data_IF_794113021431
#
_entry.id   IF_794113021431
#
_cell.length_a   1.000
_cell.length_b   1.000
_cell.length_c   1.000
_cell.angle_alpha   90.00
_cell.angle_beta   90.00
_cell.angle_gamma   90.00
#
_symmetry.space_group_name_H-M   'P 1'
#
loop_
_entity.id
_entity.type
_entity.pdbx_description
1 polymer ?
#
# COMPACT_ATOMS: atom_id res chain seq x y z
N UNK A 1 -0.02 -19.70 27.44
CA UNK A 1 0.13 -18.43 27.04
C UNK A 1 0.90 -17.89 25.62
N UNK A 2 0.31 -17.79 24.59
CA UNK A 2 1.38 -17.58 23.23
C UNK A 2 1.42 -16.16 23.51
N UNK A 3 3.19 -15.81 23.61
CA UNK A 3 3.84 -14.59 23.46
C UNK A 3 3.57 -13.96 22.40
N UNK A 4 2.38 -13.67 21.42
CA UNK A 4 2.94 -13.10 20.37
C UNK A 4 3.79 -11.56 19.90
N UNK A 5 5.07 -12.12 20.05
CA UNK A 5 5.99 -10.63 19.93
C UNK A 5 6.10 -10.02 18.61
N UNK A 6 5.08 -8.71 19.08
CA UNK A 6 4.01 -7.67 17.95
C UNK A 6 5.73 -6.79 17.57
N UNK A 7 6.93 -6.82 17.89
CA UNK A 7 7.47 -5.86 18.12
C UNK A 7 8.25 -6.30 16.34
N UNK A 8 8.19 -5.35 15.74
CA UNK A 8 8.57 -4.94 13.99
C UNK A 8 7.78 -5.93 13.24
N UNK A 9 6.43 -6.37 13.50
CA UNK A 9 5.11 -6.89 12.83
C UNK A 9 5.28 -6.10 11.43
N UNK A 10 5.20 -4.82 11.51
CA UNK A 10 5.21 -4.26 10.05
C UNK A 10 6.12 -4.27 8.81
N UNK A 11 7.11 -4.17 9.02
CA UNK A 11 8.86 -4.37 8.92
C UNK A 11 8.71 -6.10 8.52
N UNK A 12 8.41 -7.05 9.49
CA UNK A 12 8.51 -8.05 8.74
C UNK A 12 7.23 -8.30 7.55
N UNK A 13 6.16 -7.91 7.62
CA UNK A 13 5.46 -7.88 6.76
C UNK A 13 5.92 -7.07 5.45
N UNK A 14 6.49 -6.62 5.56
CA UNK A 14 7.04 -5.74 4.32
C UNK A 14 8.17 -6.73 3.52
N UNK A 15 8.96 -6.94 4.56
CA UNK A 15 10.15 -7.93 4.21
C UNK A 15 9.04 -9.13 3.43
N UNK A 16 8.29 -9.57 4.15
CA UNK A 16 7.53 -10.80 3.43
C UNK A 16 6.88 -10.35 1.93
N UNK A 17 6.17 -9.48 1.87
CA UNK A 17 5.39 -9.17 0.51
C UNK A 17 6.43 -8.61 -0.32
N UNK A 18 7.62 -8.06 -0.15
CA UNK A 18 8.98 -7.87 -0.86
C UNK A 18 9.95 -8.99 -1.27
N UNK A 19 9.75 -10.10 -0.89
CA UNK A 19 10.41 -11.14 -0.87
C UNK A 19 9.83 -12.23 -2.01
N UNK A 20 8.05 -11.54 -1.63
CA UNK A 20 6.93 -12.56 -2.59
C UNK A 20 7.31 -11.83 -3.82
N UNK A 21 7.50 -10.43 -4.53
CA UNK A 21 7.50 -9.65 -5.44
C UNK A 21 9.09 -10.43 -6.26
N UNK A 22 9.67 -10.21 -5.32
CA UNK A 22 11.14 -10.83 -5.70
C UNK A 22 11.04 -12.16 -6.70
N UNK A 23 10.50 -13.05 -6.22
CA UNK A 23 10.44 -14.82 -6.34
C UNK A 23 9.57 -14.51 -7.64
N UNK A 24 8.57 -13.87 -7.43
CA UNK A 24 7.60 -13.49 -8.81
C UNK A 24 8.57 -12.61 -10.24
N UNK A 25 9.41 -11.71 -9.70
CA UNK A 25 9.87 -10.64 -10.81
C UNK A 25 11.04 -12.04 -11.72
N UNK A 26 12.02 -12.84 -10.80
CA UNK A 26 12.59 -13.80 -11.02
C UNK A 26 11.91 -14.63 -11.72
N UNK A 27 10.84 -15.37 -11.11
CA UNK A 27 9.89 -16.23 -12.28
C UNK A 27 9.81 -15.77 -13.99
N UNK A 28 9.44 -15.05 -13.67
CA UNK A 28 9.04 -14.26 -14.54
C UNK A 28 10.22 -13.42 -15.64
N UNK A 29 11.12 -13.30 -15.63
CA UNK A 29 12.76 -13.15 -16.06
C UNK A 29 13.03 -14.47 -16.85
N UNK A 30 13.19 -15.98 -15.78
CA UNK A 30 13.09 -17.15 -16.43
C UNK A 30 11.82 -16.97 -17.42
N UNK A 31 10.81 -17.02 -17.48
CA UNK A 31 9.73 -16.92 -18.69
C UNK A 31 9.95 -16.01 -19.96
N UNK A 32 10.61 -14.70 -19.87
CA UNK A 32 10.68 -14.01 -21.00
C UNK A 32 12.09 -14.84 -20.95
N UNK A 33 13.49 -15.47 -20.74
CA UNK A 33 14.47 -16.32 -21.35
C UNK A 33 14.14 -17.35 -22.37
N UNK A 34 12.85 -18.00 -22.19
CA UNK A 34 12.80 -18.74 -23.15
C UNK A 34 11.93 -18.03 -24.73
N UNK A 35 11.52 -17.40 -24.48
CA UNK A 35 10.38 -16.52 -25.86
C UNK A 35 11.94 -15.93 -26.77
N UNK A 36 12.02 -16.58 -27.76
CA UNK A 36 12.73 -16.19 -28.92
C UNK A 36 12.20 -15.28 -29.79
N UNK A 37 10.63 -14.81 -29.57
CA UNK A 37 9.88 -14.03 -30.33
C UNK A 37 10.68 -12.23 -29.95
N UNK A 38 11.36 -11.33 -30.49
CA UNK A 38 11.57 -10.15 -29.70
C UNK A 38 10.41 -9.30 -29.51
N UNK A 39 9.18 -9.34 -30.49
CA UNK A 39 8.41 -8.26 -30.21
C UNK A 39 6.97 -8.56 -29.25
N UNK A 40 7.47 -10.09 -28.63
CA UNK A 40 6.16 -10.88 -27.34
C UNK A 40 7.51 -10.62 -26.08
N UNK A 41 8.51 -10.72 -26.21
CA UNK A 41 9.06 -10.52 -25.32
C UNK A 41 9.25 -8.58 -24.70
N UNK A 42 9.44 -8.30 -25.78
CA UNK A 42 8.98 -6.50 -25.70
C UNK A 42 7.74 -5.68 -25.24
N UNK A 43 6.81 -6.44 -25.38
CA UNK A 43 5.50 -6.24 -24.95
C UNK A 43 5.34 -6.57 -23.72
N UNK A 44 5.93 -7.84 -23.05
CA UNK A 44 5.79 -8.85 -21.87
C UNK A 44 6.63 -7.35 -21.19
N UNK A 45 8.03 -7.58 -21.45
CA UNK A 45 8.95 -6.09 -20.97
C UNK A 45 7.96 -4.89 -20.63
N UNK A 46 7.59 -4.74 -21.56
CA UNK A 46 6.70 -3.52 -21.16
C UNK A 46 5.52 -3.30 -20.35
N UNK A 47 4.43 -4.75 -20.09
CA UNK A 47 3.50 -4.70 -19.21
C UNK A 47 4.06 -5.33 -17.87
N UNK A 48 5.33 -5.74 -17.54
CA UNK A 48 6.04 -5.94 -16.79
C UNK A 48 6.36 -3.98 -15.90
N UNK A 49 6.47 -3.02 -17.12
CA UNK A 49 7.14 -1.90 -16.26
C UNK A 49 6.33 -0.82 -16.07
N UNK A 50 4.75 -1.35 -16.88
CA UNK A 50 3.58 -0.61 -17.06
C UNK A 50 2.92 0.21 -15.57
N UNK A 51 2.68 -0.20 -14.72
CA UNK A 51 2.56 0.11 -13.10
C UNK A 51 3.07 0.86 -12.02
N UNK A 52 4.74 0.79 -12.46
CA UNK A 52 5.69 1.84 -12.17
C UNK A 52 5.65 2.62 -12.63
N UNK A 53 5.37 3.45 -14.16
CA UNK A 53 5.02 4.45 -14.72
C UNK A 53 3.91 4.99 -14.60
N UNK A 54 2.98 4.46 -14.05
CA UNK A 54 1.71 5.04 -13.78
C UNK A 54 1.39 5.67 -12.48
N UNK A 55 1.55 7.16 -12.42
CA UNK A 55 1.60 8.02 -11.15
C UNK A 55 -0.12 8.38 -11.21
N UNK A 56 -0.32 8.61 -9.50
CA UNK A 56 -1.89 8.74 -9.21
C UNK A 56 -2.24 10.39 -9.73
N UNK A 57 -3.47 10.27 -10.35
CA UNK A 57 -3.57 11.82 -10.40
C UNK A 57 -4.42 12.60 -9.62
N UNK A 58 -4.22 13.80 -9.66
CA UNK A 58 -5.07 14.77 -8.44
C UNK A 58 -5.88 14.47 -7.26
N UNK A 59 -7.13 13.62 -8.01
CA UNK A 59 -8.16 13.70 -7.16
C UNK A 59 -7.82 12.03 -6.30
N UNK A 60 -7.02 11.18 -6.89
CA UNK A 60 -6.95 9.88 -6.57
C UNK A 60 -5.42 10.19 -5.16
N UNK A 61 -4.71 10.83 -6.01
CA UNK A 61 -3.42 11.71 -4.38
C UNK A 61 -4.56 11.91 -2.97
N UNK A 62 -5.58 13.01 -3.31
CA UNK A 62 -6.32 13.04 -2.21
C UNK A 62 -6.98 11.96 -1.63
N UNK A 63 -7.09 11.15 -1.94
CA UNK A 63 -8.10 9.82 -1.24
C UNK A 63 -6.87 9.09 -0.95
N UNK A 64 -5.80 9.06 -1.37
CA UNK A 64 -4.37 8.77 -1.36
C UNK A 64 -3.81 9.55 0.77
N UNK A 65 -4.19 10.57 0.50
CA UNK A 65 -3.86 11.26 1.76
C UNK A 65 -4.79 11.19 2.86
N UNK A 66 -5.80 11.12 2.55
CA UNK A 66 -7.07 10.87 3.44
C UNK A 66 -6.91 9.89 3.94
N UNK A 67 -6.51 8.40 3.32
CA UNK A 67 -6.16 7.31 3.74
C UNK A 67 -5.52 7.05 4.66
N UNK A 68 -3.74 8.01 4.38
CA UNK A 68 -2.88 7.93 5.21
C UNK A 68 -3.65 8.81 6.47
N UNK A 69 -4.36 9.85 6.65
CA UNK A 69 -5.00 10.33 7.64
C UNK A 69 -5.51 9.58 8.50
N UNK A 70 -6.48 8.76 7.83
CA UNK A 70 -6.77 7.56 8.90
C UNK A 70 -6.19 6.68 9.29
N UNK A 71 -5.39 6.48 8.93
CA UNK A 71 -4.49 5.60 9.23
C UNK A 71 -3.46 6.22 10.93
N UNK A 72 -3.21 7.64 10.67
CA UNK A 72 -2.47 8.31 11.89
C UNK A 72 -4.11 8.70 13.07
N UNK A 73 -5.11 8.61 12.57
CA UNK A 73 -6.04 8.92 13.51
C UNK A 73 -6.20 7.35 14.42
N UNK A 74 -6.40 6.12 13.63
CA UNK A 74 -6.67 4.98 14.28
C UNK A 74 -5.27 5.08 15.29
N UNK A 75 -3.90 5.10 14.97
CA UNK A 75 -3.04 5.45 15.81
C UNK A 75 -3.51 5.74 17.11
N UNK A 76 -3.97 7.09 17.01
CA UNK A 76 -4.79 7.74 18.35
C UNK A 76 -5.47 7.00 18.78
N UNK A 77 -6.16 6.47 18.78
CA UNK A 77 -7.60 6.19 19.00
C UNK A 77 -7.35 3.99 19.73
N UNK A 78 -6.24 4.34 18.89
CA UNK A 78 -5.87 2.77 19.41
C UNK A 78 -5.10 3.01 21.06
N UNK A 79 -4.36 4.56 21.01
CA UNK A 79 -3.50 4.30 22.19
C UNK A 79 -4.88 4.68 23.34
N UNK A 80 -6.13 5.08 23.22
CA UNK A 80 -7.06 6.03 24.28
C UNK A 80 -7.99 4.26 24.35
N UNK A 81 -8.29 3.87 23.44
CA UNK A 81 -9.46 2.18 23.99
C UNK A 81 -8.65 1.21 23.50
N UNK A 82 -7.30 0.95 24.11
CA UNK A 82 -7.01 -0.36 24.08
C UNK A 82 -7.55 -1.19 24.82
N UNK A 83 -8.13 -1.09 26.02
CA UNK A 83 -8.36 -1.96 26.49
C UNK A 83 -9.93 -2.84 26.05
N UNK A 84 -10.90 -2.04 24.76
CA UNK A 84 -11.70 -2.49 24.28
C UNK A 84 -11.34 -3.51 23.11
N UNK A 85 -9.93 -3.71 22.92
CA UNK A 85 -9.71 -4.36 21.84
C UNK A 85 -8.93 -5.65 22.72
N UNK A 86 -9.02 -5.68 23.76
CA UNK A 86 -8.28 -6.75 24.85
C UNK A 86 -6.21 -6.38 24.49
N UNK A 87 -5.64 -5.20 24.40
CA UNK A 87 -4.95 -5.00 24.46
C UNK A 87 -4.05 -4.56 25.59
N UNK A 88 -2.73 -5.09 25.92
CA UNK A 88 -1.76 -4.34 26.75
C UNK A 88 -1.42 -2.31 26.40
N UNK A 89 -1.55 -1.82 27.05
CA UNK A 89 -1.18 -0.62 27.01
C UNK A 89 0.62 -0.70 25.94
N UNK A 90 1.24 -1.71 25.99
CA UNK A 90 2.20 -1.66 25.62
C UNK A 90 2.26 -2.32 23.88
N UNK A 91 1.16 -3.45 23.76
CA UNK A 91 0.94 -3.46 22.50
C UNK A 91 -0.31 -2.43 21.69
N UNK A 92 -0.72 -1.77 22.47
CA UNK A 92 -1.37 -0.51 22.04
C UNK A 92 -0.07 0.48 21.36
N UNK A 93 0.81 0.68 22.55
CA UNK A 93 2.02 1.76 22.12
C UNK A 93 2.51 1.09 20.63
N UNK A 94 2.85 -0.08 20.87
CA UNK A 94 3.33 -0.42 19.70
C UNK A 94 2.15 -0.60 18.10
N UNK A 95 1.56 -0.83 18.40
CA UNK A 95 0.20 -1.20 17.13
C UNK A 95 0.27 0.75 16.82
N UNK A 96 -0.30 1.36 17.20
CA UNK A 96 0.33 3.06 17.09
C UNK A 96 1.11 3.28 16.22
N UNK A 97 2.25 2.96 16.63
CA UNK A 97 3.82 2.96 15.99
C UNK A 97 3.81 2.44 14.36
N UNK A 98 2.92 1.00 14.32
CA UNK A 98 2.48 0.46 13.15
C UNK A 98 1.84 1.40 11.95
N UNK A 99 1.22 2.04 12.74
CA UNK A 99 0.10 2.40 12.46
C UNK A 99 0.24 4.10 11.99
N UNK A 100 1.65 4.24 12.44
CA UNK A 100 2.33 5.70 11.88
C UNK A 100 3.25 5.73 10.69
N UNK A 101 3.86 4.27 10.72
CA UNK A 101 5.02 4.17 9.35
C UNK A 101 4.15 3.48 8.67
N UNK A 102 2.29 2.88 8.81
CA UNK A 102 1.85 2.65 7.43
C UNK A 102 1.26 3.81 6.68
N UNK A 103 1.11 4.85 7.51
CA UNK A 103 0.65 5.92 7.24
C UNK A 103 1.68 6.77 6.56
N UNK A 104 2.86 6.65 6.79
CA UNK A 104 4.33 7.51 5.84
C UNK A 104 4.28 6.48 4.42
N UNK A 105 3.79 5.26 4.48
CA UNK A 105 4.36 4.47 3.12
C UNK A 105 2.92 4.19 2.60
N UNK A 106 1.66 4.79 3.02
CA UNK A 106 0.50 5.36 2.06
C UNK A 106 1.05 6.43 1.12
N UNK A 107 1.46 7.67 2.31
CA UNK A 107 2.26 8.97 1.51
C UNK A 107 2.89 8.66 0.50
N UNK A 108 4.14 7.65 0.68
CA UNK A 108 5.23 7.94 -0.51
C UNK A 108 4.52 6.66 -1.64
N UNK A 109 3.73 6.38 -2.19
CA UNK A 109 3.08 5.42 -2.76
C UNK A 109 3.25 6.61 -4.25
N UNK A 110 4.30 6.31 -4.94
CA UNK A 110 3.91 7.20 -6.10
C UNK A 110 3.65 6.63 -7.14
N UNK A 111 3.48 5.46 -7.22
CA UNK A 111 2.87 4.52 -8.33
C UNK A 111 1.67 3.75 -8.33
N UNK A 112 1.17 3.31 -9.13
CA UNK A 112 0.07 1.83 -8.88
C UNK A 112 0.62 0.88 -8.21
N UNK A 113 2.49 0.24 -8.59
CA UNK A 113 2.67 -0.58 -8.58
C UNK A 113 3.31 -0.42 -6.78
N UNK A 114 3.35 0.88 -6.39
CA UNK A 114 3.81 1.12 -4.30
C UNK A 114 2.33 1.21 -4.31
N UNK A 115 1.02 1.72 -4.38
CA UNK A 115 -0.19 1.44 -4.21
C UNK A 115 -0.85 -0.53 -3.89
N UNK A 116 -0.32 -0.89 -4.97
CA UNK A 116 -0.68 -2.69 -4.87
C UNK A 116 0.24 -3.16 -3.42
N UNK A 117 1.44 -2.48 -3.78
CA UNK A 117 2.71 -2.92 -2.36
C UNK A 117 1.86 -2.80 -1.11
N UNK A 118 1.18 -1.49 -1.10
CA UNK A 118 0.74 -0.84 0.50
C UNK A 118 -0.56 -1.75 0.25
N UNK A 119 -1.44 -1.63 -0.33
CA UNK A 119 -2.58 -2.73 0.09
C UNK A 119 -2.08 -4.26 0.19
N UNK A 120 -1.13 -4.71 0.11
CA UNK A 120 -0.49 -6.01 0.14
C UNK A 120 -0.32 -6.11 1.30
N UNK A 121 0.77 -5.16 2.00
CA UNK A 121 0.67 -5.11 2.82
C UNK A 121 -0.32 -4.95 4.23
N UNK A 122 -0.84 -3.81 3.79
CA UNK A 122 -1.77 -3.47 4.82
C UNK A 122 -3.10 -4.55 4.83
N UNK A 123 -2.93 -5.57 3.95
CA UNK A 123 -4.06 -6.56 3.84
C UNK A 123 -3.53 -8.00 4.87
N UNK A 124 -2.42 -7.95 5.06
CA UNK A 124 -1.51 -9.28 5.86
C UNK A 124 -1.92 -8.59 6.91
N UNK A 125 -1.21 -7.06 7.16
CA UNK A 125 -1.47 -6.35 8.62
C UNK A 125 -2.33 -6.62 9.30
N UNK A 126 -4.20 -6.35 9.01
CA UNK A 126 -4.78 -6.28 8.91
C UNK A 126 -5.68 -7.45 9.65
N UNK A 127 -5.02 -8.56 9.30
CA UNK A 127 -5.60 -10.42 9.58
C UNK A 127 -4.16 -10.37 10.16
N UNK A 128 -2.82 -10.15 10.57
CA UNK A 128 -2.39 -10.29 11.90
C UNK A 128 -2.86 -9.57 13.07
N UNK A 129 -3.74 -8.15 12.96
CA UNK A 129 -4.16 -8.01 14.24
C UNK A 129 -5.99 -8.35 14.30
N UNK A 130 -6.15 -9.18 13.24
CA UNK A 130 -7.67 -9.42 13.55
C UNK A 130 -8.38 -10.23 15.21
N UNK A 131 -6.43 -10.74 16.05
CA UNK A 131 -6.88 -11.27 17.05
C UNK A 131 -7.09 -10.63 17.66
N UNK A 132 -7.05 -8.96 17.75
CA UNK A 132 -7.50 -8.17 18.69
C UNK A 132 -9.06 -8.07 18.44
N UNK A 133 -10.05 -8.62 19.35
CA UNK A 133 -11.39 -8.58 18.77
C UNK A 133 -11.70 -7.13 19.95
N UNK A 134 -12.78 -6.39 19.04
CA UNK A 134 -13.68 -5.51 20.32
C UNK A 134 -14.87 -6.51 20.62
N UNK A 135 -15.65 -5.79 21.85
CA UNK A 135 -16.76 -6.46 21.51
C UNK A 135 -18.15 -6.18 20.64
N UNK A 136 -17.74 -5.52 19.42
CA UNK A 136 -18.51 -4.99 18.38
C UNK A 136 -17.98 -4.86 17.64
N UNK A 137 -18.61 -5.44 16.29
CA UNK A 137 -17.72 -5.39 15.01
C UNK A 137 -17.58 -4.49 14.17
N UNK A 138 -18.90 -3.42 14.66
CA UNK A 138 -18.45 -1.89 13.98
C UNK A 138 -17.37 -0.98 14.35
N UNK A 139 -16.90 -1.32 15.80
CA UNK A 139 -15.79 -0.84 16.34
C UNK A 139 -14.07 -1.83 16.31
N UNK A 140 -14.31 -2.72 15.57
CA UNK A 140 -12.97 -3.64 15.65
C UNK A 140 -12.29 -2.75 14.56
N UNK A 141 -10.85 -3.09 14.82
CA UNK A 141 -9.65 -2.74 14.48
C UNK A 141 -9.77 -2.96 12.55
N UNK A 142 -9.38 -4.37 12.66
CA UNK A 142 -9.52 -4.81 11.42
C UNK A 142 -10.68 -4.34 10.61
N UNK A 143 -12.11 -3.99 11.12
CA UNK A 143 -13.50 -2.91 10.37
C UNK A 143 -12.48 -1.52 9.57
N UNK A 144 -12.07 -1.32 10.74
CA UNK A 144 -11.52 0.25 10.55
C UNK A 144 -10.46 0.14 9.33
N UNK A 145 -9.69 -0.71 9.31
CA UNK A 145 -8.49 -0.61 8.41
C UNK A 145 -9.10 -1.27 7.01
N UNK A 146 -9.84 -1.92 7.05
CA UNK A 146 -10.97 -2.15 5.73
C UNK A 146 -11.42 -1.08 5.06
N UNK A 147 -12.17 -0.53 5.82
CA UNK A 147 -13.30 0.52 5.74
C UNK A 147 -12.18 2.26 5.50
N UNK A 148 -11.76 2.23 5.97
CA UNK A 148 -10.19 3.42 5.82
C UNK A 148 -9.75 3.64 5.37
N UNK A 149 -8.52 2.30 4.87
CA UNK A 149 -7.58 2.28 4.17
C UNK A 149 -7.96 1.40 3.37
N UNK A 150 -8.18 0.32 3.17
CA UNK A 150 -7.89 -0.95 2.16
C UNK A 150 -8.82 -0.54 1.31
N UNK A 151 -10.25 -0.47 1.75
CA UNK A 151 -11.46 0.19 0.45
C UNK A 151 -10.95 1.53 -0.48
N UNK A 152 -10.77 2.65 0.33
CA UNK A 152 -10.21 3.56 -0.43
C UNK A 152 -9.00 3.30 -1.50
N UNK A 153 -8.03 2.29 -1.15
CA UNK A 153 -6.86 1.93 -1.50
C UNK A 153 -7.31 1.18 -3.13
N UNK A 154 -8.02 0.38 -2.46
CA UNK A 154 -8.85 -0.76 -3.84
C UNK A 154 -9.25 0.29 -4.36
N UNK A 155 -9.86 1.17 -4.44
CA UNK A 155 -11.09 2.12 -4.96
C UNK A 155 -9.88 2.89 -6.23
N UNK A 156 -8.71 3.21 -5.55
CA UNK A 156 -7.35 4.31 -6.50
C UNK A 156 -6.87 3.12 -7.15
N UNK A 157 -6.62 1.81 -7.28
CA UNK A 157 -6.21 0.74 -7.41
C UNK A 157 -7.05 0.13 -8.98
N UNK A 158 -7.99 0.41 -8.86
CA UNK A 158 -9.27 -0.11 -9.61
C UNK A 158 -9.37 0.76 -10.85
N UNK A 159 -9.66 1.39 -10.86
CA UNK A 159 -9.86 2.80 -11.95
C UNK A 159 -8.94 3.18 -12.97
N UNK A 160 -8.35 2.28 -14.10
CA UNK A 160 -7.27 3.15 -14.98
C UNK A 160 -7.23 4.84 -15.07
N UNK A 161 -8.47 5.18 -15.07
CA UNK A 161 -8.33 6.89 -15.16
C UNK A 161 -7.66 7.59 -13.69
N UNK A 162 -7.75 7.05 -12.71
CA UNK A 162 -6.97 7.51 -11.48
C UNK A 162 -5.59 7.34 -11.74
N UNK A 163 -5.03 6.96 -12.89
CA UNK A 163 -3.73 7.10 -13.26
C UNK A 163 -2.93 7.93 -14.66
N UNK A 164 -1.99 8.47 -14.52
CA UNK A 164 -1.50 8.76 -15.77
C UNK A 164 -0.08 8.52 -15.74
N UNK A 165 0.29 8.33 -17.43
CA UNK A 165 1.72 8.16 -17.13
C UNK A 165 2.60 9.33 -16.72
N UNK A 166 3.69 8.99 -16.21
CA UNK A 166 4.79 9.71 -16.21
C UNK A 166 5.68 10.36 -17.36
N UNK A 167 5.51 9.79 -18.49
CA UNK A 167 6.01 10.65 -19.36
C UNK A 167 5.18 11.70 -19.78
N UNK A 168 3.47 11.68 -19.75
CA UNK A 168 2.59 12.60 -20.16
C UNK A 168 3.10 13.60 -19.42
N UNK A 169 3.72 13.75 -17.93
CA UNK A 169 3.95 14.73 -17.29
C UNK A 169 5.07 15.91 -17.73
N UNK A 170 6.12 14.92 -18.07
CA UNK A 170 7.91 15.76 -19.12
C UNK A 170 7.48 16.46 -20.04
N UNK A 171 6.10 15.94 -21.27
CA UNK A 171 5.56 17.18 -22.80
C UNK A 171 5.07 17.90 -22.11
N UNK A 172 3.97 18.25 -20.93
CA UNK A 172 3.79 19.21 -20.48
C UNK A 172 4.56 20.03 -19.85
N UNK A 173 5.53 20.30 -19.93
CA UNK A 173 6.72 21.16 -19.12
C UNK A 173 7.70 21.48 -20.09
N UNK A 174 7.16 21.76 -21.56
CA UNK A 174 8.58 22.52 -22.19
C UNK A 174 7.65 23.89 -22.28
N UNK A 175 8.40 25.04 -22.03
CA UNK A 175 8.36 26.19 -21.96
C UNK A 175 8.10 26.45 -23.41
N UNK A 176 6.82 27.12 -23.84
CA UNK A 176 6.81 27.85 -25.23
C UNK A 176 7.72 29.18 -25.43
N UNK A 177 8.80 28.53 -25.74
CA UNK A 177 10.01 29.64 -26.09
C UNK A 177 9.33 30.74 -27.37
N UNK A 178 9.35 32.05 -26.88
CA UNK A 178 8.78 33.37 -27.49
C UNK A 178 8.98 33.58 -29.17
N UNK A 179 8.37 32.94 -29.93
CA UNK A 179 8.29 33.40 -31.23
C UNK A 179 8.45 35.22 -31.37
N UNK A 180 9.93 34.94 -32.09
CA UNK A 180 10.54 36.25 -32.55
C UNK A 180 10.16 36.10 -33.68
#
# INVERSE_FOLDING_TARGET
MNLFSFTGLLEKIVDEVSAGDRRKHEQKMKELSIIDNSNLRDEYVRQMLLDRFLVPIEKAQHEIQKTAMHAQWLAEAVNYYYHDHGLSKEQAKELATHLRTLAIKITQAESLHDLKFVYSVTTLFADRISTFKHKERKYSLEREIRKGILNPLSTCIATERNFKRRIDLSLSAEPQLPTR
#
